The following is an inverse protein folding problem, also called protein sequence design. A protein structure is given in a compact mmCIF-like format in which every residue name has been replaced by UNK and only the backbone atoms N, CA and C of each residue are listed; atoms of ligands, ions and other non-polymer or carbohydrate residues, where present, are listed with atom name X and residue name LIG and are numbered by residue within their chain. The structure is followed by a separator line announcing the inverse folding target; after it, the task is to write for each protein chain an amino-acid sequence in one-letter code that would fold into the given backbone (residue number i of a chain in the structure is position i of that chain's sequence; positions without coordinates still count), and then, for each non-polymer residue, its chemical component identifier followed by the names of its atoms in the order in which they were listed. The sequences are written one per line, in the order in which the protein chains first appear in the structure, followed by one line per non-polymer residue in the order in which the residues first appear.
data_IF_239685694911
#
_entry.id   IF_239685694911
#
_cell.length_a   1.000
_cell.length_b   1.000
_cell.length_c   1.000
_cell.angle_alpha   90.00
_cell.angle_beta   90.00
_cell.angle_gamma   90.00
#
_symmetry.space_group_name_H-M   'P 1'
#
loop_
_entity.id
_entity.type
_entity.pdbx_description
1 polymer ?
#
# COMPACT_ATOMS: atom_id res chain seq x y z
N UNK A 1 15.17 16.25 26.75
CA UNK A 1 13.51 15.60 26.95
C UNK A 1 13.89 14.31 26.53
N UNK A 2 13.38 13.53 27.97
CA UNK A 2 13.52 12.11 28.47
C UNK A 2 12.80 11.39 27.02
N UNK A 3 13.76 10.55 27.21
CA UNK A 3 13.38 9.35 25.51
C UNK A 3 11.37 8.56 26.23
N UNK A 4 10.67 9.16 25.09
CA UNK A 4 9.06 8.40 25.41
C UNK A 4 9.40 7.17 25.51
N UNK A 5 8.99 6.74 26.84
CA UNK A 5 8.66 5.25 26.85
C UNK A 5 8.26 4.70 26.35
N UNK A 6 9.23 3.36 25.38
CA UNK A 6 8.80 2.81 24.64
C UNK A 6 7.08 1.79 24.29
N UNK A 7 6.77 1.76 25.30
CA UNK A 7 5.65 1.00 25.70
C UNK A 7 4.51 1.74 25.09
N UNK A 8 4.89 3.41 25.93
CA UNK A 8 3.77 4.26 25.73
C UNK A 8 3.44 4.65 24.16
N UNK A 9 5.10 4.99 23.49
CA UNK A 9 5.27 4.87 21.76
C UNK A 9 4.02 3.69 21.19
N UNK A 10 4.66 2.68 21.70
CA UNK A 10 3.84 1.36 20.83
C UNK A 10 2.01 1.08 21.12
N UNK A 11 2.03 1.46 22.12
CA UNK A 11 1.04 1.19 22.60
C UNK A 11 -0.59 2.45 23.03
N UNK A 12 -0.39 3.16 21.80
CA UNK A 12 -0.84 4.80 22.20
C UNK A 12 -2.51 4.26 21.13
N UNK A 13 -3.23 5.05 21.50
CA UNK A 13 -4.26 5.02 20.32
C UNK A 13 -3.97 5.82 19.24
N UNK A 14 -2.89 6.76 18.78
CA UNK A 14 -2.24 6.67 17.25
C UNK A 14 -2.44 5.25 16.22
N UNK A 15 -1.57 4.80 17.30
CA UNK A 15 -1.34 3.40 17.11
C UNK A 15 -2.49 2.46 16.40
N UNK A 16 -3.45 2.26 17.22
CA UNK A 16 -4.30 1.82 17.00
C UNK A 16 -5.28 2.31 15.58
N UNK A 17 -5.49 3.20 15.80
CA UNK A 17 -5.64 4.24 14.12
C UNK A 17 -4.88 3.65 12.96
N UNK A 18 -3.85 3.64 13.05
CA UNK A 18 -3.10 3.08 12.08
C UNK A 18 -2.63 1.78 11.83
N UNK A 19 -3.07 0.83 12.81
CA UNK A 19 -3.73 -1.00 12.63
C UNK A 19 -4.90 -0.21 11.31
N UNK A 20 -5.97 -0.14 11.87
CA UNK A 20 -7.52 0.16 11.08
C UNK A 20 -7.47 0.96 9.75
N UNK A 21 -6.69 2.29 9.98
CA UNK A 21 -6.52 2.60 8.59
C UNK A 21 -5.26 1.67 7.66
N UNK A 22 -4.65 1.17 8.11
CA UNK A 22 -3.83 0.42 7.21
C UNK A 22 -4.84 -0.92 6.42
N UNK A 23 -5.90 -1.18 7.35
CA UNK A 23 -6.25 -2.99 7.72
C UNK A 23 -7.19 -2.31 6.16
N UNK A 24 -8.18 -1.00 6.78
CA UNK A 24 -9.21 -0.29 5.60
C UNK A 24 -8.40 0.13 3.88
N UNK A 25 -7.92 0.60 4.26
CA UNK A 25 -6.57 0.95 2.81
C UNK A 25 -5.89 -1.00 1.89
N UNK A 26 -5.65 -1.39 2.71
CA UNK A 26 -5.80 -2.60 1.88
C UNK A 26 -6.53 -3.68 1.44
N UNK A 27 -7.24 -3.59 2.18
CA UNK A 27 -8.54 -4.62 2.10
C UNK A 27 -9.08 -4.38 0.62
N UNK A 28 -10.25 -3.45 -0.09
CA UNK A 28 -9.97 -3.23 -1.25
C UNK A 28 -9.15 -3.44 -2.67
N UNK A 29 -7.86 -3.13 -2.15
CA UNK A 29 -7.09 -3.70 -3.25
C UNK A 29 -6.76 -5.45 -3.73
N UNK A 30 -6.67 -5.72 -2.19
CA UNK A 30 -6.62 -7.43 -2.28
C UNK A 30 -7.89 -8.30 -3.41
N UNK A 31 -8.99 -7.22 -2.87
CA UNK A 31 -10.32 -7.79 -3.34
C UNK A 31 -9.97 -7.92 -4.92
N UNK A 32 -9.32 -6.64 -5.38
CA UNK A 32 -9.14 -6.69 -7.18
C UNK A 32 -7.89 -7.55 -7.52
N UNK A 33 -7.17 -7.56 -7.01
CA UNK A 33 -5.66 -8.22 -7.46
C UNK A 33 -5.82 -9.67 -6.98
N UNK A 34 -6.57 -10.45 -5.77
CA UNK A 34 -6.77 -11.80 -5.43
C UNK A 34 -8.09 -12.12 -5.91
N UNK A 35 -9.20 -11.56 -4.72
CA UNK A 35 -10.21 -12.87 -5.16
C UNK A 35 -11.08 -12.36 -6.40
N UNK A 36 -11.05 -11.59 -7.21
CA UNK A 36 -11.59 -10.91 -8.50
C UNK A 36 -10.84 -12.09 -9.67
N UNK A 37 -9.74 -11.77 -9.24
CA UNK A 37 -9.02 -12.84 -10.41
C UNK A 37 -9.61 -14.50 -10.39
N UNK A 38 -9.60 -14.72 -9.08
CA UNK A 38 -9.94 -16.02 -8.60
C UNK A 38 -11.09 -16.65 -9.03
N UNK A 39 -12.16 -15.77 -8.61
CA UNK A 39 -13.20 -15.90 -8.76
C UNK A 39 -13.84 -15.85 -10.27
N UNK A 40 -13.14 -14.93 -11.37
CA UNK A 40 -13.58 -15.17 -12.67
C UNK A 40 -12.72 -16.37 -13.33
N UNK A 41 -11.83 -16.73 -12.60
CA UNK A 41 -11.24 -17.77 -13.34
C UNK A 41 -12.15 -19.57 -12.78
N UNK A 42 -12.45 -19.25 -11.63
CA UNK A 42 -13.25 -20.61 -11.41
C UNK A 42 -14.43 -20.50 -12.15
N UNK A 43 -15.42 -19.59 -12.57
CA UNK A 43 -16.25 -19.22 -13.51
C UNK A 43 -15.86 -19.51 -14.93
N UNK A 44 -14.40 -19.93 -15.47
CA UNK A 44 -14.32 -20.06 -16.73
C UNK A 44 -13.99 -19.04 -17.54
N UNK A 45 -13.86 -18.25 -16.99
CA UNK A 45 -13.37 -16.72 -17.84
C UNK A 45 -11.79 -16.86 -18.20
N UNK A 46 -11.68 -16.69 -19.50
CA UNK A 46 -10.08 -16.95 -20.00
C UNK A 46 -9.27 -16.02 -19.47
N UNK A 47 -7.82 -16.72 -19.53
CA UNK A 47 -6.50 -16.02 -18.78
C UNK A 47 -6.63 -14.63 -19.53
N UNK A 48 -6.60 -14.25 -20.46
CA UNK A 48 -6.53 -13.56 -21.79
C UNK A 48 -7.26 -11.94 -21.05
N UNK A 49 -8.66 -12.36 -20.66
CA UNK A 49 -9.67 -11.64 -20.20
C UNK A 49 -9.18 -10.91 -18.73
N UNK A 50 -8.89 -11.67 -17.86
CA UNK A 50 -8.25 -11.88 -16.75
C UNK A 50 -7.20 -10.71 -16.75
N UNK A 51 -6.10 -10.55 -17.56
CA UNK A 51 -5.17 -10.39 -17.86
C UNK A 51 -5.00 -8.75 -18.04
N UNK A 52 -6.22 -8.69 -19.00
CA UNK A 52 -7.06 -7.13 -19.22
C UNK A 52 -7.56 -6.39 -17.46
N UNK A 53 -7.95 -7.26 -17.05
CA UNK A 53 -7.73 -6.69 -15.47
C UNK A 53 -6.76 -5.97 -14.75
N UNK A 54 -5.74 -5.75 -14.96
CA UNK A 54 -4.43 -5.82 -14.19
C UNK A 54 -4.18 -3.91 -14.51
N UNK A 55 -5.20 -3.78 -15.23
CA UNK A 55 -5.49 -2.29 -15.98
C UNK A 55 -6.19 -1.33 -15.04
N UNK A 56 -7.30 -2.21 -14.57
CA UNK A 56 -8.14 -1.99 -12.87
C UNK A 56 -7.00 -1.00 -11.93
N UNK A 57 -6.06 -1.50 -12.17
CA UNK A 57 -4.55 -0.91 -11.33
C UNK A 57 -4.70 0.63 -11.45
N UNK A 58 -5.05 0.93 -12.55
CA UNK A 58 -4.26 2.65 -13.28
C UNK A 58 -4.70 3.73 -12.16
N UNK A 59 -6.14 3.71 -11.28
CA UNK A 59 -6.71 4.71 -10.56
C UNK A 59 -5.25 5.08 -9.52
N UNK A 60 -4.59 3.77 -9.13
CA UNK A 60 -3.60 3.98 -8.15
C UNK A 60 -2.80 4.67 -8.29
N UNK A 61 -2.27 4.81 -9.88
CA UNK A 61 -0.88 5.72 -10.33
C UNK A 61 -1.21 6.68 -10.34
N UNK A 62 -2.98 7.30 -11.12
CA UNK A 62 -2.75 8.61 -11.12
C UNK A 62 -3.74 9.32 -10.22
N UNK A 63 -3.86 8.86 -9.14
CA UNK A 63 -4.70 9.42 -7.67
C UNK A 63 -4.13 10.43 -7.18
N UNK A 64 -2.73 10.57 -7.69
CA UNK A 64 -2.48 12.30 -7.61
C UNK A 64 -2.98 13.73 -8.41
N UNK A 65 -3.86 13.13 -9.88
CA UNK A 65 -4.56 14.18 -10.45
C UNK A 65 -6.05 14.40 -9.79
N UNK A 66 -6.26 13.76 -8.66
CA UNK A 66 -7.65 14.56 -7.96
C UNK A 66 -7.76 14.46 -6.96
N UNK A 67 -5.74 14.24 -6.19
CA UNK A 67 -6.14 14.35 -4.76
C UNK A 67 -5.94 15.89 -4.50
N UNK A 68 -5.91 17.40 -5.22
CA UNK A 68 -6.14 17.99 -4.78
C UNK A 68 -7.16 18.83 -4.21
N UNK A 69 -8.54 17.94 -5.30
CA UNK A 69 -9.85 17.67 -4.58
C UNK A 69 -10.72 17.51 -3.27
N UNK A 70 -9.73 16.92 -2.76
CA UNK A 70 -9.43 15.94 -1.05
C UNK A 70 -8.80 17.00 -0.45
N UNK A 71 -7.97 17.96 -0.61
CA UNK A 71 -7.30 18.89 0.17
C UNK A 71 -8.36 19.89 0.58
N UNK A 72 -9.41 20.36 -0.23
CA UNK A 72 -10.33 21.72 -0.27
C UNK A 72 -11.80 20.96 -0.41
N UNK A 73 -12.44 19.76 -0.87
CA UNK A 73 -13.69 19.95 -0.71
C UNK A 73 -14.36 18.71 0.48
N UNK A 74 -15.06 19.37 1.25
CA UNK A 74 -15.94 18.11 2.08
C UNK A 74 -16.66 17.44 1.66
N UNK A 75 -16.89 16.56 1.10
CA UNK A 75 -18.50 15.82 0.81
C UNK A 75 -19.52 15.98 1.95
N UNK A 76 -20.27 16.76 2.06
CA UNK A 76 -21.52 16.71 2.83
C UNK A 76 -22.65 16.02 2.47
N UNK A 77 -22.54 15.13 4.14
CA UNK A 77 -23.26 13.72 4.66
C UNK A 77 -24.39 14.26 5.09
N UNK A 78 -25.71 14.49 4.68
CA UNK A 78 -27.02 14.62 4.39
C UNK A 78 -27.46 15.39 5.65
N UNK A 79 -27.05 14.86 7.38
CA UNK A 79 -27.19 15.30 8.63
C UNK A 79 -25.90 15.79 9.47
N UNK A 80 -24.74 15.22 9.04
CA UNK A 80 -23.56 14.94 9.44
C UNK A 80 -22.57 15.84 8.48
N UNK A 81 -21.94 16.75 9.56
CA UNK A 81 -20.31 17.37 8.65
C UNK A 81 -19.70 16.49 9.49
N UNK A 82 -18.80 15.52 9.29
CA UNK A 82 -17.81 14.78 10.16
C UNK A 82 -16.34 15.45 9.64
N UNK A 83 -16.61 16.91 8.75
CA UNK A 83 -15.07 16.99 8.56
C UNK A 83 -14.35 17.13 7.17
N UNK A 84 -13.39 17.60 6.92
CA UNK A 84 -12.53 17.30 5.60
C UNK A 84 -12.14 15.45 5.45
N UNK A 85 -11.81 15.12 6.48
CA UNK A 85 -10.92 13.99 5.89
C UNK A 85 -12.30 12.86 6.43
N UNK A 86 -12.48 12.84 7.55
CA UNK A 86 -13.41 12.04 7.73
C UNK A 86 -14.83 11.89 6.48
N UNK A 87 -15.55 12.91 6.10
CA UNK A 87 -16.42 12.71 4.68
C UNK A 87 -15.95 12.42 4.07
N UNK A 88 -14.43 12.65 3.64
CA UNK A 88 -14.33 11.00 2.05
C UNK A 88 -13.84 9.87 3.24
N UNK A 89 -13.52 9.83 3.67
CA UNK A 89 -13.57 8.67 4.38
C UNK A 89 -14.74 7.79 4.72
N UNK A 90 -15.32 8.32 5.03
CA UNK A 90 -17.35 7.51 5.09
C UNK A 90 -17.96 7.26 3.80
N UNK A 91 -17.99 8.59 2.75
CA UNK A 91 -18.33 8.19 1.40
C UNK A 91 -17.45 6.96 0.94
N UNK A 92 -16.13 6.83 0.98
CA UNK A 92 -15.56 5.77 0.19
C UNK A 92 -15.60 4.57 0.75
N UNK A 93 -15.51 4.57 2.06
CA UNK A 93 -15.97 2.71 2.44
C UNK A 93 -17.33 2.59 2.67
N UNK A 94 -18.06 3.55 2.39
CA UNK A 94 -19.84 3.15 2.46
C UNK A 94 -19.87 2.65 0.54
N UNK A 95 -19.39 3.65 -0.07
CA UNK A 95 -19.33 2.99 -1.85
C UNK A 95 -18.74 1.66 -1.97
N UNK A 96 -17.66 1.62 -0.83
CA UNK A 96 -16.72 0.29 -1.31
C UNK A 96 -17.40 -1.10 -0.83
N UNK A 97 -18.41 -0.81 -0.03
CA UNK A 97 -18.58 -1.81 0.38
C UNK A 97 -19.59 -2.31 0.26
N UNK A 98 -20.79 -1.32 -0.18
CA UNK A 98 -21.43 -1.23 -1.47
C UNK A 98 -21.18 -2.17 -2.58
N UNK A 99 -20.56 -1.33 -3.40
CA UNK A 99 -19.85 -2.15 -4.37
C UNK A 99 -19.36 -3.66 -4.77
N UNK A 100 -18.66 -3.31 -3.79
CA UNK A 100 -17.75 -4.84 -3.59
C UNK A 100 -18.69 -5.94 -2.98
N UNK A 101 -19.77 -5.82 -2.08
CA UNK A 101 -21.02 -6.83 -2.13
C UNK A 101 -21.48 -7.12 -3.70
N UNK A 102 -21.76 -5.97 -4.37
CA UNK A 102 -22.78 -6.17 -5.65
C UNK A 102 -21.71 -6.96 -6.54
N UNK A 103 -20.44 -7.28 -6.61
CA UNK A 103 -19.58 -7.65 -7.62
C UNK A 103 -20.22 -9.29 -7.75
N UNK A 104 -20.41 -10.03 -6.70
CA UNK A 104 -21.28 -11.34 -6.51
C UNK A 104 -22.66 -11.33 -6.22
N UNK A 105 -23.13 -10.52 -7.25
CA UNK A 105 -24.59 -10.86 -7.32
C UNK A 105 -24.51 -10.94 -8.94
N UNK A 106 -23.49 -10.84 -10.11
CA UNK A 106 -23.39 -10.23 -11.22
C UNK A 106 -22.53 -11.74 -11.76
N UNK A 107 -22.78 -12.52 -13.27
CA UNK A 107 -22.47 -13.99 -13.70
C UNK A 107 -21.09 -12.89 -13.93
N UNK A 108 -20.07 -13.76 -14.17
CA UNK A 108 -18.90 -13.40 -14.81
C UNK A 108 -18.84 -13.60 -16.67
N UNK A 109 -19.72 -14.79 -17.00
CA UNK A 109 -19.24 -14.99 -18.47
C UNK A 109 -20.59 -13.86 -19.17
N UNK A 110 -21.64 -13.71 -18.51
CA UNK A 110 -23.16 -12.81 -19.43
C UNK A 110 -22.85 -11.52 -18.93
N UNK A 111 -22.27 -10.69 -17.79
CA UNK A 111 -21.83 -9.45 -17.13
C UNK A 111 -20.33 -9.13 -16.85
N UNK A 112 -19.04 -9.91 -17.73
CA UNK A 112 -17.70 -9.38 -17.87
C UNK A 112 -17.28 -7.92 -17.70
N UNK A 113 -18.16 -7.25 -18.43
CA UNK A 113 -17.74 -5.71 -19.09
C UNK A 113 -18.40 -4.58 -18.19
N UNK A 114 -19.51 -5.35 -17.53
CA UNK A 114 -20.05 -5.07 -15.84
C UNK A 114 -19.24 -4.48 -14.85
N UNK A 115 -19.01 -5.94 -14.79
CA UNK A 115 -17.47 -6.25 -13.46
C UNK A 115 -16.36 -5.26 -13.95
N UNK A 116 -15.91 -5.46 -14.91
CA UNK A 116 -15.07 -4.59 -15.25
C UNK A 116 -14.69 -3.02 -14.65
N UNK A 117 -16.22 -2.45 -15.14
CA UNK A 117 -16.63 -0.99 -14.86
C UNK A 117 -16.60 -0.93 -13.73
N UNK A 118 -17.08 -2.34 -12.16
CA UNK A 118 -17.22 -2.06 -11.38
C UNK A 118 -15.96 -2.26 -10.70
N UNK A 119 -15.36 -2.69 -11.15
CA UNK A 119 -13.55 -2.83 -10.41
C UNK A 119 -12.64 -1.79 -10.81
N UNK A 120 -13.27 -1.28 -11.80
CA UNK A 120 -12.62 0.28 -12.26
C UNK A 120 -12.66 1.34 -11.12
N UNK A 121 -14.77 1.34 -10.45
CA UNK A 121 -14.81 1.94 -9.62
C UNK A 121 -14.49 2.15 -8.21
N UNK A 122 -14.34 0.17 -8.14
CA UNK A 122 -13.62 -0.04 -6.73
C UNK A 122 -12.87 0.32 -6.65
N UNK A 123 -11.35 0.28 -7.78
CA UNK A 123 -10.05 0.70 -7.80
C UNK A 123 -9.75 2.40 -7.65
N UNK A 124 -10.88 3.23 -8.67
CA UNK A 124 -10.61 4.83 -8.28
C UNK A 124 -11.38 5.01 -6.60
N UNK A 125 -12.33 4.30 -5.86
CA UNK A 125 -12.78 4.69 -4.08
C UNK A 125 -11.80 4.21 -3.77
N UNK A 126 -11.30 2.83 -4.18
CA UNK A 126 -10.14 2.80 -3.08
C UNK A 126 -9.32 3.79 -3.30
N UNK A 127 -8.23 3.97 -4.01
CA UNK A 127 -7.36 4.89 -4.71
C UNK A 127 -7.57 6.52 -3.81
N UNK A 128 -8.87 6.73 -4.12
CA UNK A 128 -9.34 7.56 -3.05
C UNK A 128 -9.50 7.83 -2.11
N UNK A 129 -9.79 6.78 -0.91
CA UNK A 129 -9.60 5.97 0.43
C UNK A 129 -8.28 6.20 0.44
N UNK A 130 -6.91 5.59 0.24
CA UNK A 130 -5.87 5.57 0.14
C UNK A 130 -5.46 7.02 0.66
N UNK A 131 -5.56 8.27 -0.60
CA UNK A 131 -5.04 9.31 -0.34
C UNK A 131 -5.65 10.28 0.97
N UNK A 132 -6.91 9.93 1.01
CA UNK A 132 -7.53 10.77 2.35
C UNK A 132 -7.02 10.01 4.05
N UNK A 133 -6.65 8.39 3.59
CA UNK A 133 -6.32 7.78 4.81
C UNK A 133 -4.58 8.09 5.33
N UNK A 134 -3.93 8.28 3.89
CA UNK A 134 -2.93 8.50 4.51
C UNK A 134 -2.52 10.24 4.69
N UNK A 135 -3.30 11.14 4.34
CA UNK A 135 -3.42 12.76 4.81
C UNK A 135 -3.81 12.29 6.10
N UNK A 136 -4.65 12.01 6.80
CA UNK A 136 -4.82 11.86 7.71
C UNK A 136 -3.82 11.29 8.75
N UNK A 137 -3.62 10.20 8.65
CA UNK A 137 -2.25 9.75 9.45
C UNK A 137 -0.86 10.52 9.42
N UNK A 138 -0.50 11.47 8.20
CA UNK A 138 0.39 12.64 8.59
C UNK A 138 -0.27 13.57 9.53
N UNK A 139 -1.43 13.70 9.70
CA UNK A 139 -1.74 15.12 10.19
C UNK A 139 -2.21 14.73 11.19
N UNK A 140 -1.91 13.36 12.31
CA UNK A 140 -2.26 12.88 13.16
C UNK A 140 -0.87 12.35 14.14
N UNK A 141 0.23 12.14 12.82
CA UNK A 141 1.59 11.70 13.89
C UNK A 141 2.31 13.18 14.02
N UNK A 142 2.82 12.89 15.04
CA UNK A 142 4.28 13.79 15.37
C UNK A 142 5.11 12.86 14.84
N UNK A 143 6.47 13.96 14.21
CA UNK A 143 7.27 13.64 13.38
C UNK A 143 8.21 11.99 13.95
N UNK A 144 8.02 12.22 14.93
CA UNK A 144 8.82 11.45 16.04
C UNK A 144 8.30 10.16 16.05
N UNK A 145 6.63 9.61 15.69
CA UNK A 145 6.13 8.54 15.57
C UNK A 145 5.64 8.20 14.02
N UNK A 146 6.02 9.20 13.27
CA UNK A 146 5.80 8.91 11.69
C UNK A 146 6.39 7.38 11.38
N UNK A 147 7.86 7.35 11.78
CA UNK A 147 8.49 5.81 11.25
C UNK A 147 7.44 5.14 11.89
N UNK A 148 7.29 4.36 13.84
CA UNK A 148 6.55 3.36 13.52
C UNK A 148 5.05 3.30 13.39
N UNK A 149 4.38 4.58 12.93
CA UNK A 149 2.99 4.54 12.67
C UNK A 149 2.82 4.08 11.47
N UNK A 150 3.41 4.94 10.27
CA UNK A 150 4.06 4.02 8.88
C UNK A 150 3.98 2.69 8.69
N UNK A 151 5.23 2.32 9.59
CA UNK A 151 5.36 0.42 9.33
C UNK A 151 4.01 -0.23 9.80
N UNK A 152 3.47 0.16 11.27
CA UNK A 152 2.38 -0.66 11.46
C UNK A 152 0.66 -0.65 10.21
N UNK A 153 0.92 0.68 9.40
CA UNK A 153 -0.23 0.75 8.91
C UNK A 153 -0.27 -0.08 7.62
N UNK A 154 1.42 -0.12 7.12
CA UNK A 154 1.87 -0.80 5.67
C UNK A 154 1.81 -2.24 6.60
N UNK A 155 1.96 -2.77 7.42
CA UNK A 155 1.80 -4.30 7.99
C UNK A 155 0.44 -4.36 8.42
N UNK A 156 0.05 -3.85 8.34
CA UNK A 156 -1.84 -3.61 9.06
C UNK A 156 -2.07 -4.45 7.29
N UNK A 157 -1.87 -3.08 6.38
CA UNK A 157 -2.47 -3.33 4.73
C UNK A 157 -2.03 -4.63 4.20
N UNK A 158 -0.77 -5.24 4.61
CA UNK A 158 -0.61 -6.56 4.04
C UNK A 158 -1.64 -7.55 4.64
N UNK A 159 -1.91 -7.53 5.90
CA UNK A 159 -2.50 -8.32 6.59
C UNK A 159 -3.58 -8.47 6.23
N UNK A 160 -4.65 -7.56 6.06
CA UNK A 160 -5.98 -7.35 5.09
C UNK A 160 -5.90 -8.24 4.15
N UNK A 161 -4.70 -8.36 3.33
CA UNK A 161 -4.88 -9.14 2.24
C UNK A 161 -5.31 -10.27 2.32
N UNK A 162 -5.29 -11.20 3.84
CA UNK A 162 -5.43 -12.09 3.59
C UNK A 162 -7.15 -12.58 3.90
N UNK A 163 -7.74 -11.25 3.91
CA UNK A 163 -9.12 -11.81 3.72
C UNK A 163 -9.69 -12.14 2.68
N UNK A 164 -9.51 -10.90 1.29
CA UNK A 164 -9.88 -11.40 -0.18
C UNK A 164 -8.53 -12.71 -0.51
N UNK A 165 -7.31 -12.80 0.12
CA UNK A 165 -6.35 -13.71 -1.03
C UNK A 165 -6.21 -14.88 0.15
N UNK A 166 -7.35 -15.46 1.24
CA UNK A 166 -6.82 -16.44 1.84
C UNK A 166 -8.37 -17.00 2.28
N UNK A 167 -9.51 -16.09 3.35
CA UNK A 167 -10.63 -16.23 3.95
C UNK A 167 -11.21 -16.67 2.66
N UNK A 168 -11.58 -15.76 1.94
CA UNK A 168 -12.60 -15.10 1.16
C UNK A 168 -12.62 -16.26 -0.06
N UNK A 169 -11.59 -17.03 -0.05
CA UNK A 169 -11.12 -18.26 -1.12
C UNK A 169 -11.59 -19.35 -0.82
N UNK A 170 -11.14 -19.77 0.57
CA UNK A 170 -11.53 -20.83 1.84
C UNK A 170 -13.45 -20.88 1.52
N UNK A 171 -13.76 -19.74 1.97
CA UNK A 171 -15.30 -19.76 2.47
C UNK A 171 -16.13 -20.51 0.33
N UNK A 172 -15.29 -19.13 -0.62
CA UNK A 172 -15.42 -20.08 -1.86
C UNK A 172 -16.37 -21.49 -1.74
N UNK A 173 -15.34 -22.62 -1.61
CA UNK A 173 -15.20 -23.41 -1.30
C UNK A 173 -16.60 -24.02 -1.02
N UNK A 174 -17.36 -23.37 0.40
CA UNK A 174 -18.48 -23.83 0.92
C UNK A 174 -19.57 -23.08 0.62
N UNK A 175 -19.35 -21.85 -0.08
CA UNK A 175 -20.03 -20.73 0.13
C UNK A 175 -20.58 -20.49 -1.71
N UNK A 176 -21.68 -19.84 -2.00
CA UNK A 176 -21.66 -19.05 -3.43
C UNK A 176 -21.33 -17.90 -3.09
N UNK A 177 -20.66 -17.67 -4.78
CA UNK A 177 -19.85 -15.95 -4.08
C UNK A 177 -20.82 -14.93 -4.09
N UNK A 178 -21.49 -14.96 -4.06
CA UNK A 178 -22.55 -13.68 -3.00
C UNK A 178 -22.32 -13.29 -2.19
N UNK A 179 -22.65 -14.89 -1.59
CA UNK A 179 -22.10 -14.75 -0.26
C UNK A 179 -20.87 -14.36 0.33
N UNK A 180 -19.95 -15.10 -0.44
CA UNK A 180 -18.92 -14.57 -0.49
C UNK A 180 -17.98 -12.91 -0.56
N UNK A 181 -18.41 -12.67 -1.51
CA UNK A 181 -18.54 -10.86 -1.35
C UNK A 181 -19.03 -10.19 -0.32
N UNK A 182 -20.15 -10.73 -0.15
CA UNK A 182 -20.64 -10.15 0.75
C UNK A 182 -20.17 -9.66 2.34
N UNK A 183 -19.70 -11.14 2.49
CA UNK A 183 -18.91 -11.66 3.89
C UNK A 183 -17.80 -10.39 3.80
N UNK A 184 -16.92 -10.51 2.51
CA UNK A 184 -15.64 -10.31 2.58
C UNK A 184 -15.77 -8.54 2.49
N UNK A 185 -16.82 -8.03 2.20
CA UNK A 185 -17.43 -6.62 2.04
C UNK A 185 -17.80 -5.85 3.77
N UNK A 186 -18.31 -7.06 4.48
CA UNK A 186 -18.29 -7.05 5.64
C UNK A 186 -17.48 -6.47 6.33
N UNK A 187 -16.20 -6.67 5.95
CA UNK A 187 -14.87 -5.88 6.70
C UNK A 187 -14.35 -4.81 6.64
N UNK A 188 -15.24 -4.14 5.21
CA UNK A 188 -15.16 -2.77 4.94
C UNK A 188 -15.33 -2.30 6.60
N UNK A 189 -16.41 -2.64 7.39
CA UNK A 189 -17.27 -1.85 8.27
C UNK A 189 -15.73 -2.05 9.50
N UNK A 190 -14.95 -2.40 9.70
CA UNK A 190 -13.99 -2.01 10.39
C UNK A 190 -13.74 -0.97 10.55
N UNK A 191 -13.40 -0.52 8.90
CA UNK A 191 -12.90 1.00 8.71
C UNK A 191 -14.32 1.93 9.25
N UNK A 192 -15.07 1.98 8.55
CA UNK A 192 -16.57 2.63 8.57
C UNK A 192 -16.38 2.79 10.14
N UNK A 193 -16.53 1.94 11.24
CA UNK A 193 -16.62 1.99 12.62
C UNK A 193 -15.47 2.93 13.41
N UNK A 194 -14.11 2.71 12.97
CA UNK A 194 -12.75 3.43 13.17
C UNK A 194 -13.63 4.63 12.74
N UNK A 195 -13.91 5.36 11.18
CA UNK A 195 -13.87 6.40 11.18
C UNK A 195 -14.89 7.06 11.58
N UNK A 196 -15.76 6.43 12.03
CA UNK A 196 -16.80 6.95 13.28
C UNK A 196 -16.43 7.16 14.37
N UNK A 197 -15.55 6.48 14.88
CA UNK A 197 -14.88 6.50 16.00
C UNK A 197 -14.26 7.59 16.54
N UNK A 198 -13.12 8.46 15.15
CA UNK A 198 -12.57 9.34 15.47
C UNK A 198 -12.70 10.11 15.62
N UNK A 199 -11.71 11.58 15.97
CA UNK A 199 -12.33 12.49 15.47
C UNK A 199 -11.51 13.54 14.18
N UNK A 200 -11.60 14.27 13.53
CA UNK A 200 -11.32 15.24 12.64
C UNK A 200 -9.84 15.98 13.18
N UNK A 201 -8.96 15.53 12.37
CA UNK A 201 -7.56 16.44 12.98
C UNK A 201 -7.81 17.97 12.79
N UNK A 202 -7.50 18.31 13.90
CA UNK A 202 -7.66 20.00 13.94
C UNK A 202 -6.33 20.49 13.05
N UNK A 203 -6.61 20.53 11.72
CA UNK A 203 -5.42 21.58 11.02
C UNK A 203 -5.34 23.18 11.45
N UNK A 204 -3.99 23.33 11.86
CA UNK A 204 -4.03 24.72 12.00
C UNK A 204 -3.53 25.42 10.67
N UNK A 205 -3.78 24.89 9.94
CA UNK A 205 -3.22 25.74 8.44
C UNK A 205 -4.72 25.81 7.60
N UNK A 206 -5.29 26.82 7.12
CA UNK A 206 -5.59 27.17 6.53
C UNK A 206 -5.98 26.45 4.88
N UNK A 207 -7.00 25.92 5.01
CA UNK A 207 -7.74 25.49 3.48
C UNK A 207 -7.21 25.82 2.42
N UNK A 208 -6.67 25.46 1.32
CA UNK A 208 -6.73 25.93 0.04
C UNK A 208 -7.86 26.98 -0.52
N UNK A 209 -7.80 28.36 -0.88
CA UNK A 209 -9.06 29.04 -1.06
C UNK A 209 -9.49 29.26 -2.07
N UNK A 210 -8.54 28.59 -3.25
CA UNK A 210 -9.03 28.15 -5.03
C UNK A 210 -8.54 27.10 -5.54
N UNK A 211 -8.93 26.50 -6.64
CA UNK A 211 -8.87 24.86 -7.21
C UNK A 211 -7.24 25.38 -7.37
N UNK A 212 -7.01 26.40 -7.99
CA UNK A 212 -5.11 26.91 -9.07
C UNK A 212 -4.58 26.73 -7.20
N UNK A 213 -4.99 27.16 -6.16
CA UNK A 213 -4.28 27.39 -4.93
C UNK A 213 -3.85 26.06 -4.24
N UNK A 214 -5.04 25.25 -4.71
CA UNK A 214 -4.75 23.70 -4.12
C UNK A 214 -4.00 22.85 -4.96
N UNK A 215 -3.83 22.81 -6.67
CA UNK A 215 -2.83 22.57 -7.41
C UNK A 215 -1.41 23.34 -7.39
N UNK A 216 -1.58 24.27 -7.19
CA UNK A 216 0.25 24.95 -7.71
C UNK A 216 0.54 25.12 -6.25
N UNK A 217 -0.05 25.64 -4.57
CA UNK A 217 0.69 25.71 -3.54
C UNK A 217 1.50 25.00 -3.14
N UNK A 218 0.99 23.22 -3.06
CA UNK A 218 2.02 21.90 -2.70
C UNK A 218 2.74 21.94 -3.58
N UNK A 219 3.05 22.52 -4.42
CA UNK A 219 4.66 22.18 -5.63
C UNK A 219 5.58 23.52 -4.89
N UNK A 220 4.82 24.66 -4.71
CA UNK A 220 5.38 25.97 -4.54
C UNK A 220 5.81 25.59 -3.03
N UNK A 221 5.38 24.87 -2.20
CA UNK A 221 5.38 25.15 -0.70
C UNK A 221 6.79 24.02 -0.94
N UNK A 222 6.65 22.79 -1.62
CA UNK A 222 7.75 21.49 -1.54
C UNK A 222 8.83 22.77 -1.75
N UNK A 223 9.18 23.16 -2.90
CA UNK A 223 10.38 24.15 -3.67
C UNK A 223 10.76 24.64 -3.42
N UNK A 224 9.91 25.51 -2.21
CA UNK A 224 10.40 26.94 -1.54
C UNK A 224 10.66 26.54 -0.62
N UNK A 225 10.09 25.47 0.11
CA UNK A 225 10.91 24.92 1.54
C UNK A 225 12.47 23.94 1.78
N UNK A 226 12.41 23.38 0.29
CA UNK A 226 13.40 22.58 0.01
C UNK A 226 14.39 23.24 -0.43
N UNK A 227 14.25 24.45 -1.25
CA UNK A 227 14.94 24.99 -2.19
C UNK A 227 15.62 23.70 -3.19
N UNK A 228 15.04 24.28 -4.68
CA UNK A 228 15.50 23.40 -6.19
C UNK A 228 16.03 22.30 -6.43
N UNK A 229 17.72 22.97 -5.61
CA UNK A 229 18.74 21.86 -5.96
C UNK A 229 18.49 20.27 -4.96
N UNK A 230 17.57 20.84 -3.80
CA UNK A 230 17.41 19.56 -2.38
C UNK A 230 16.53 19.12 -3.12
N UNK A 231 15.20 19.40 -3.60
CA UNK A 231 13.53 19.23 -4.04
C UNK A 231 14.12 17.85 -5.23
N UNK A 232 15.29 18.44 -6.35
CA UNK A 232 15.37 17.33 -7.11
C UNK A 232 16.31 16.24 -6.40
N UNK A 233 16.94 16.43 -5.39
CA UNK A 233 17.54 15.16 -4.88
C UNK A 233 16.43 14.81 -3.81
N UNK A 234 15.45 15.00 -3.34
CA UNK A 234 14.58 14.29 -2.79
C UNK A 234 13.90 13.47 -3.86
N UNK A 235 13.45 14.00 -4.60
CA UNK A 235 12.36 13.04 -5.96
C UNK A 235 13.49 12.42 -6.59
N UNK A 236 14.72 12.55 -6.82
CA UNK A 236 15.72 11.24 -7.46
C UNK A 236 15.66 10.69 -6.28
N UNK A 237 15.89 10.57 -5.34
CA UNK A 237 16.21 9.97 -4.49
C UNK A 237 14.73 8.89 -3.98
N UNK A 238 13.53 9.43 -4.04
CA UNK A 238 12.00 8.77 -4.34
C UNK A 238 12.00 7.87 -5.09
N UNK A 239 12.31 8.59 -6.18
CA UNK A 239 12.61 7.57 -7.52
C UNK A 239 13.63 6.05 -7.52
N UNK A 240 15.08 6.23 -7.25
CA UNK A 240 15.90 5.47 -7.26
C UNK A 240 15.32 4.25 -5.81
N UNK A 241 15.24 4.71 -4.74
CA UNK A 241 15.38 3.94 -3.50
C UNK A 241 14.93 2.49 -3.69
N UNK A 242 13.87 2.65 -4.10
CA UNK A 242 12.81 1.40 -4.89
C UNK A 242 13.15 0.38 -5.73
N UNK A 243 14.14 1.28 -6.73
CA UNK A 243 14.58 0.69 -8.03
C UNK A 243 15.02 -0.54 -8.18
N UNK A 244 16.38 -1.13 -7.13
CA UNK A 244 16.74 -2.54 -6.90
C UNK A 244 15.91 -3.41 -6.90
N UNK A 245 14.86 -3.26 -5.44
CA UNK A 245 13.83 -3.81 -4.95
C UNK A 245 13.06 -4.35 -6.06
N UNK A 246 12.50 -3.75 -6.53
CA UNK A 246 11.68 -4.01 -7.68
C UNK A 246 11.71 -4.74 -8.81
N UNK A 247 13.27 -4.32 -9.25
CA UNK A 247 14.17 -5.20 -10.46
C UNK A 247 14.00 -6.76 -9.48
N UNK A 248 14.93 -6.59 -8.69
CA UNK A 248 14.90 -8.02 -7.51
C UNK A 248 13.96 -8.95 -7.76
N UNK A 249 12.45 -8.23 -7.05
CA UNK A 249 11.52 -9.13 -6.98
C UNK A 249 10.86 -9.32 -8.08
N UNK A 250 10.57 -8.28 -9.21
CA UNK A 250 10.16 -8.34 -10.89
C UNK A 250 10.87 -10.20 -11.24
N UNK A 251 11.91 -10.23 -11.42
CA UNK A 251 12.47 -11.66 -11.68
C UNK A 251 12.66 -12.64 -10.85
N UNK A 252 12.31 -12.67 -9.57
CA UNK A 252 11.87 -13.42 -8.22
C UNK A 252 11.82 -15.36 -8.59
N UNK A 253 10.61 -15.03 -9.12
CA UNK A 253 9.78 -16.69 -9.77
C UNK A 253 10.71 -16.88 -10.94
N UNK A 254 10.74 -16.53 -12.47
CA UNK A 254 11.68 -16.42 -13.07
C UNK A 254 12.87 -17.06 -12.70
N UNK A 255 13.25 -16.66 -12.40
CA UNK A 255 14.70 -17.08 -11.44
C UNK A 255 14.67 -18.29 -10.60
N UNK A 256 13.68 -18.32 -9.71
CA UNK A 256 13.46 -19.73 -9.23
C UNK A 256 13.36 -20.88 -9.84
N UNK A 257 12.31 -20.97 -10.75
CA UNK A 257 12.15 -21.91 -11.70
C UNK A 257 13.31 -22.21 -12.81
N UNK A 258 14.37 -21.54 -12.90
CA UNK A 258 15.12 -21.58 -14.20
C UNK A 258 16.90 -22.15 -13.05
N UNK A 259 16.34 -22.50 -11.52
CA UNK A 259 17.14 -22.70 -10.44
C UNK A 259 16.74 -24.42 -10.30
N UNK A 260 15.28 -24.66 -10.95
CA UNK A 260 15.49 -26.24 -10.97
C UNK A 260 14.08 -26.13 -9.39
N UNK A 261 13.83 -25.20 -8.98
CA UNK A 261 12.42 -25.32 -8.13
C UNK A 261 10.99 -25.51 -8.76
N UNK A 262 10.70 -26.72 -7.89
CA UNK A 262 9.00 -26.64 -8.50
C UNK A 262 8.00 -25.49 -7.42
N UNK A 263 7.20 -24.93 -8.91
CA UNK A 263 6.21 -24.02 -8.67
C UNK A 263 5.13 -24.77 -6.85
N UNK A 264 5.08 -25.98 -6.35
CA UNK A 264 5.12 -26.22 -5.10
C UNK A 264 6.07 -25.58 -4.15
N UNK A 265 7.21 -25.98 -4.79
CA UNK A 265 8.18 -24.95 -3.02
C UNK A 265 8.15 -23.58 -3.40
N UNK A 266 8.30 -23.06 -4.57
CA UNK A 266 7.68 -21.35 -4.45
C UNK A 266 6.54 -21.25 -3.91
N UNK A 267 5.28 -21.71 -4.45
CA UNK A 267 4.09 -21.45 -3.53
C UNK A 267 4.38 -21.31 -2.40
N UNK A 268 4.97 -22.85 -1.41
CA UNK A 268 4.78 -23.05 -0.15
C UNK A 268 6.12 -22.05 0.22
N UNK A 269 7.47 -22.58 -0.03
CA UNK A 269 7.95 -21.94 1.38
C UNK A 269 8.74 -20.45 0.32
N UNK A 270 8.54 -20.06 -0.79
CA UNK A 270 9.00 -18.87 -1.11
C UNK A 270 7.99 -17.54 -0.71
N UNK A 271 6.52 -17.83 -0.46
CA UNK A 271 5.56 -17.32 -0.21
C UNK A 271 5.67 -16.74 1.26
N UNK A 272 5.64 -18.41 1.72
CA UNK A 272 5.93 -18.04 3.46
C UNK A 272 7.18 -17.01 4.33
N UNK A 273 8.20 -17.42 3.62
CA UNK A 273 9.39 -16.85 3.57
C UNK A 273 9.29 -15.15 3.11
N UNK A 274 8.80 -14.71 2.34
CA UNK A 274 8.55 -13.56 2.13
C UNK A 274 7.70 -13.11 3.11
N UNK A 275 6.32 -13.55 3.01
CA UNK A 275 5.44 -13.01 4.08
C UNK A 275 5.88 -12.38 5.33
N UNK A 276 6.53 -13.42 6.42
CA UNK A 276 6.40 -13.07 7.74
C UNK A 276 7.95 -12.42 8.10
N UNK A 277 8.96 -12.95 7.09
CA UNK A 277 10.10 -11.77 7.61
C UNK A 277 10.20 -10.22 7.41
N UNK A 278 9.52 -10.28 5.94
CA UNK A 278 8.64 -8.94 6.01
C UNK A 278 7.56 -7.87 6.86
N UNK A 279 7.00 -8.21 7.35
CA UNK A 279 6.14 -8.18 8.45
C UNK A 279 6.96 -7.89 9.52
N UNK A 280 8.00 -9.00 9.74
CA UNK A 280 8.91 -8.55 11.05
C UNK A 280 10.10 -7.27 10.91
N UNK A 281 10.05 -6.82 9.57
CA UNK A 281 11.10 -6.20 9.43
C UNK A 281 10.52 -5.24 9.08
N UNK A 282 9.73 -5.09 8.42
CA UNK A 282 8.58 -3.84 9.16
C UNK A 282 8.67 -3.31 10.77
N UNK A 283 7.79 -4.35 11.36
CA UNK A 283 7.46 -3.75 13.01
C UNK A 283 9.02 -3.41 13.33
N UNK A 284 9.46 -4.10 13.15
CA UNK A 284 11.32 -3.76 13.70
C UNK A 284 12.25 -2.66 13.01
N UNK A 285 11.66 -2.17 12.08
CA UNK A 285 11.89 -0.79 11.48
C UNK A 285 11.80 0.13 11.89
N UNK A 286 10.28 0.04 12.16
CA UNK A 286 9.55 0.89 12.80
C UNK A 286 9.78 1.66 14.33
N UNK A 287 9.93 0.29 15.06
CA UNK A 287 10.67 0.27 16.31
C UNK A 287 11.86 1.16 16.81
N UNK A 288 13.09 0.67 15.68
CA UNK A 288 14.41 1.00 15.43
C UNK A 288 14.11 2.38 15.53
N UNK A 289 13.28 2.90 14.41
CA UNK A 289 13.42 4.37 13.82
C UNK A 289 13.05 5.34 14.93
N UNK A 290 12.40 4.58 16.15
CA UNK A 290 12.08 5.74 17.53
C UNK A 290 13.27 5.66 17.95
N UNK A 291 14.29 5.39 17.79
CA UNK A 291 16.17 5.11 18.27
C UNK A 291 16.77 6.10 17.33
N UNK A 292 16.84 5.54 16.13
CA UNK A 292 17.88 6.12 15.59
C UNK A 292 17.52 6.95 14.58
N UNK A 293 16.31 7.73 14.31
CA UNK A 293 15.91 8.47 13.54
C UNK A 293 15.37 7.89 12.22
N UNK A 294 14.45 8.06 11.19
CA UNK A 294 14.23 8.19 9.91
C UNK A 294 15.59 8.09 8.83
N UNK A 295 16.29 9.48 9.02
CA UNK A 295 17.66 9.47 7.81
C UNK A 295 18.57 8.17 7.95
N UNK A 296 18.59 8.17 9.50
CA UNK A 296 19.54 6.88 10.00
C UNK A 296 19.06 5.22 9.37
N UNK A 297 17.83 5.44 9.52
CA UNK A 297 17.24 4.24 9.13
C UNK A 297 17.62 4.05 7.70
N UNK A 298 16.98 5.07 6.88
CA UNK A 298 16.95 4.70 4.91
C UNK A 298 18.51 4.03 5.25
N UNK A 299 19.67 4.83 6.23
CA UNK A 299 20.86 4.58 5.40
C UNK A 299 21.45 2.86 5.82
N UNK A 300 20.80 2.20 7.05
CA UNK A 300 21.01 1.58 7.46
C UNK A 300 20.44 0.06 6.65
N UNK A 301 18.87 0.80 6.69
CA UNK A 301 18.25 -0.40 6.07
C UNK A 301 18.20 -0.44 4.22
N UNK A 302 18.86 0.24 3.65
CA UNK A 302 19.39 0.18 2.15
C UNK A 302 20.52 -0.50 2.18
N UNK A 303 21.42 -0.39 3.14
CA UNK A 303 22.62 -1.07 2.86
C UNK A 303 22.20 -2.48 3.58
N UNK A 304 21.18 -2.84 4.29
CA UNK A 304 20.43 -4.47 4.17
C UNK A 304 20.12 -4.86 3.02
N UNK A 305 19.01 -3.98 2.72
CA UNK A 305 18.96 -4.70 1.35
C UNK A 305 19.71 -4.66 0.09
N UNK A 306 21.12 -4.31 0.26
CA UNK A 306 21.90 -4.08 -0.90
C UNK A 306 22.56 -5.92 -0.32
N UNK A 307 23.04 -5.81 0.41
CA UNK A 307 23.37 -7.08 0.98
C UNK A 307 22.11 -8.42 0.80
N UNK A 308 21.11 -7.83 1.33
CA UNK A 308 19.91 -9.13 1.05
C UNK A 308 19.72 -9.76 -0.71
N UNK A 309 19.80 -8.70 -1.18
CA UNK A 309 19.85 -8.78 -2.72
C UNK A 309 21.21 -9.95 -3.28
N UNK A 310 22.31 -9.55 -2.72
CA UNK A 310 23.64 -10.48 -2.99
C UNK A 310 22.88 -12.38 -2.48
N UNK A 311 22.29 -12.30 -1.60
CA UNK A 311 21.77 -13.29 -1.50
C UNK A 311 21.59 -14.83 -2.57
N UNK A 312 20.94 -13.77 -3.80
CA UNK A 312 20.14 -14.26 -4.88
C UNK A 312 21.45 -14.64 -5.66
N UNK A 313 22.41 -14.00 -5.34
CA UNK A 313 23.51 -14.35 -6.60
C UNK A 313 25.07 -15.83 -5.66
N UNK A 314 24.46 -15.89 -4.41
CA UNK A 314 24.67 -16.83 -3.13
C UNK A 314 24.01 -17.83 -3.31
N UNK A 315 22.76 -17.96 -3.82
CA UNK A 315 21.73 -19.25 -4.17
C UNK A 315 22.01 -19.68 -5.63
N UNK A 316 22.85 -18.65 -6.57
CA UNK A 316 22.70 -19.27 -7.66
C UNK A 316 23.99 -20.32 -7.63
N UNK A 317 24.94 -19.94 -7.07
CA UNK A 317 25.96 -20.29 -6.72
C UNK A 317 26.45 -21.89 -6.32
N UNK A 318 25.71 -22.01 -5.24
CA UNK A 318 25.25 -23.10 -3.95
C UNK A 318 24.63 -24.15 -4.85
N UNK A 319 23.36 -23.70 -5.44
CA UNK A 319 22.32 -24.62 -6.05
C UNK A 319 20.79 -25.17 -4.89
N UNK A 320 20.74 -26.05 -5.84
CA UNK A 320 19.46 -26.66 -5.09
C UNK A 320 19.16 -27.06 -3.44
N UNK A 321 18.27 -26.08 -2.69
CA UNK A 321 18.35 -26.75 -1.08
C UNK A 321 17.49 -25.41 -1.11
N UNK A 322 15.82 -26.25 -0.37
CA UNK A 322 14.92 -25.62 -0.04
C UNK A 322 14.97 -24.70 1.01
N UNK A 323 16.14 -25.20 2.11
CA UNK A 323 16.05 -24.15 3.49
C UNK A 323 17.29 -23.41 2.82
N UNK A 324 18.09 -23.23 1.75
CA UNK A 324 18.98 -21.91 1.77
C UNK A 324 17.66 -20.61 0.80
N UNK A 325 16.89 -21.81 -0.16
CA UNK A 325 15.90 -20.96 -0.93
C UNK A 325 15.12 -19.94 0.27
N UNK A 326 14.56 -20.75 1.12
CA UNK A 326 13.73 -19.60 2.02
C UNK A 326 14.58 -19.05 3.50
N UNK A 327 15.49 -19.10 3.43
CA UNK A 327 16.81 -18.37 3.82
C UNK A 327 16.91 -16.86 3.11
N UNK A 328 17.26 -17.16 2.50
CA UNK A 328 17.29 -16.17 1.35
C UNK A 328 16.47 -15.33 0.80
N UNK A 329 15.29 -15.95 0.97
CA UNK A 329 14.18 -14.97 0.66
C UNK A 329 13.50 -14.32 1.74
N UNK A 330 13.59 -15.43 2.65
CA UNK A 330 13.63 -14.77 4.25
C UNK A 330 14.72 -13.43 4.64
N UNK A 331 15.66 -13.37 4.26
CA UNK A 331 16.73 -12.37 4.40
C UNK A 331 16.32 -11.02 3.49
N UNK A 332 15.82 -11.46 2.17
CA UNK A 332 15.50 -10.19 1.34
C UNK A 332 14.12 -9.85 1.81
N UNK A 333 13.13 -10.38 1.92
CA UNK A 333 11.86 -9.83 2.49
C UNK A 333 12.22 -9.22 3.85
N UNK A 334 13.43 -9.69 4.80
CA UNK A 334 13.02 -9.32 5.61
C UNK A 334 13.87 -7.55 5.37
N UNK A 335 14.35 -7.41 4.80
CA UNK A 335 15.55 -5.86 4.18
C UNK A 335 14.17 -5.31 3.30
N UNK A 336 13.39 -5.33 2.45
CA UNK A 336 12.30 -5.17 1.81
C UNK A 336 11.12 -4.61 3.25
N UNK A 337 10.86 -5.28 4.04
CA UNK A 337 10.42 -4.81 5.21
C UNK A 337 10.87 -3.41 6.08
N UNK A 338 11.87 -3.81 6.42
CA UNK A 338 12.76 -2.81 7.18
C UNK A 338 12.53 -1.20 6.19
N UNK A 339 13.07 -1.61 4.74
CA UNK A 339 13.49 -0.33 3.56
C UNK A 339 12.15 0.14 3.34
N UNK A 340 11.28 -0.35 3.37
CA UNK A 340 9.65 0.00 3.22
C UNK A 340 9.36 0.71 4.15
N UNK A 341 9.51 -0.03 5.65
CA UNK A 341 8.84 1.24 6.81
C UNK A 341 10.00 2.37 6.30
N UNK A 342 11.02 2.46 6.44
CA UNK A 342 12.09 3.46 6.60
C UNK A 342 11.66 4.66 5.67
N UNK A 343 11.61 4.23 4.12
CA UNK A 343 10.71 4.87 3.24
C UNK A 343 9.69 5.83 3.08
N UNK A 344 8.76 5.03 3.66
CA UNK A 344 7.29 5.81 3.95
C UNK A 344 7.20 6.35 4.99
N UNK A 345 8.30 6.18 5.87
CA UNK A 345 8.34 7.47 6.63
C UNK A 345 8.69 8.41 6.36
N UNK A 346 9.71 8.47 5.62
CA UNK A 346 10.18 9.65 4.71
C UNK A 346 9.47 10.22 4.08
N UNK A 347 8.53 9.57 3.15
CA UNK A 347 7.38 10.21 2.48
C UNK A 347 6.98 10.92 3.00
N UNK A 348 6.08 10.47 4.10
CA UNK A 348 5.49 11.45 5.42
C UNK A 348 6.71 12.73 5.41
N UNK A 349 7.04 12.41 6.21
CA UNK A 349 8.23 13.34 7.11
C UNK A 349 8.62 14.53 6.22
N UNK A 350 8.46 14.27 4.64
CA UNK A 350 8.91 15.30 3.54
C UNK A 350 7.37 16.05 3.09
N UNK A 351 6.41 15.09 3.26
CA UNK A 351 5.03 15.64 3.04
C UNK A 351 4.38 16.91 3.98
N UNK A 352 3.76 18.10 3.75
CA UNK A 352 3.34 19.27 4.41
C UNK A 352 2.24 18.74 5.02
N UNK A 353 1.91 18.75 6.15
CA UNK A 353 0.69 18.46 6.79
C UNK A 353 -0.59 19.18 6.54
N UNK A 354 -0.43 20.62 5.75
CA UNK A 354 -1.34 21.59 4.62
C UNK A 354 -1.82 20.95 3.75
N UNK A 355 -0.97 20.18 3.10
CA UNK A 355 -1.06 19.89 1.75
C UNK A 355 -0.89 18.37 1.74
N UNK A 356 -0.61 17.68 3.08
CA UNK A 356 -1.46 15.86 3.16
C UNK A 356 -1.76 15.23 1.84
N UNK A 357 -2.74 15.41 1.29
CA UNK A 357 -3.41 14.48 0.45
C UNK A 357 -2.35 14.55 -1.06
N UNK A 358 -2.40 15.83 -1.16
CA UNK A 358 -1.56 16.20 -2.65
C UNK A 358 -0.16 15.97 -2.94
N UNK A 359 0.23 16.22 -1.81
CA UNK A 359 1.82 15.72 -1.86
C UNK A 359 1.98 14.39 -1.49
N UNK A 360 1.36 13.67 -0.59
CA UNK A 360 1.52 12.27 -0.52
C UNK A 360 1.37 11.23 -1.48
N UNK A 361 0.11 11.70 -2.21
CA UNK A 361 -0.34 11.17 -3.39
C UNK A 361 0.93 11.59 -4.23
N UNK A 362 1.23 12.19 -5.03
CA UNK A 362 2.63 12.79 -5.50
C UNK A 362 3.40 11.86 -5.32
N UNK A 363 4.06 11.99 -4.16
CA UNK A 363 5.46 11.33 -3.64
C UNK A 363 4.86 9.91 -3.91
N UNK A 364 4.06 9.18 -3.36
CA UNK A 364 3.81 7.91 -3.36
C UNK A 364 3.59 7.35 -5.45
N UNK A 365 2.93 8.22 -5.83
CA UNK A 365 2.73 7.64 -7.51
C UNK A 365 4.55 7.88 -8.15
N UNK A 366 5.12 9.21 -7.76
CA UNK A 366 6.66 8.81 -8.41
C UNK A 366 7.42 7.41 -8.02
N UNK A 367 6.86 7.32 -6.75
CA UNK A 367 7.59 5.79 -6.35
C UNK A 367 7.08 4.68 -7.31
N UNK A 368 6.27 4.52 -7.66
CA UNK A 368 5.48 3.16 -8.46
C UNK A 368 5.67 3.39 -9.77
N UNK A 369 6.91 4.67 -10.81
CA UNK A 369 7.14 4.81 -11.70
C UNK A 369 7.97 3.68 -11.79
N UNK A 370 9.28 3.60 -10.71
CA UNK A 370 10.40 2.46 -11.20
C UNK A 370 10.30 1.46 -11.45
N UNK A 371 8.72 0.51 -10.78
CA UNK A 371 8.30 -0.41 -10.80
C UNK A 371 7.80 -1.11 -11.61
N UNK A 372 7.37 0.32 -12.63
CA UNK A 372 6.71 -0.22 -13.98
C UNK A 372 7.59 -0.20 -15.02
N UNK A 373 9.04 0.53 -15.13
CA UNK A 373 9.84 0.56 -15.79
C UNK A 373 10.68 -0.87 -15.39
N UNK A 374 11.20 -0.74 -14.29
CA UNK A 374 11.30 -2.64 -14.17
C UNK A 374 10.98 -3.70 -14.71
N UNK A 375 9.51 -3.52 -14.51
CA UNK A 375 8.99 -4.84 -15.13
C UNK A 375 9.09 -4.83 -16.59
N UNK A 376 9.02 -3.60 -17.19
CA UNK A 376 9.21 -3.66 -18.64
C UNK A 376 10.41 -3.64 -19.23
N UNK A 377 11.61 -3.37 -18.50
CA UNK A 377 13.19 -3.31 -19.12
C UNK A 377 13.58 -4.58 -18.48
N UNK A 378 13.39 -5.75 -17.53
CA UNK A 378 13.64 -6.70 -16.90
C UNK A 378 13.49 -8.34 -18.08
N UNK A 379 12.35 -7.71 -19.04
CA UNK A 379 11.95 -8.58 -19.81
C UNK A 379 12.50 -8.25 -21.52
N UNK A 380 13.23 -7.47 -21.29
CA UNK A 380 13.81 -7.00 -22.78
C UNK A 380 15.46 -7.29 -22.61
N UNK A 381 16.26 -7.15 -21.35
CA UNK A 381 17.19 -7.94 -21.05
C UNK A 381 17.90 -9.29 -20.84
N UNK A 382 16.19 -10.16 -20.58
CA UNK A 382 16.69 -11.62 -21.12
C UNK A 382 16.69 -12.22 -22.22
N UNK A 383 16.43 -11.21 -23.03
CA UNK A 383 16.88 -11.51 -24.41
C UNK A 383 18.27 -11.17 -25.39
#
# INVERSE_FOLDING_TARGET
MGSPNLRQSILNRRMLICIFTGFASGMPLYVLISLVPAWLRTEGVGLKEIGLFSLIGLPYVWKFLWSPLLDRYSIPLLLYRPGLRRSWMLSTQLLLLITIAMLGFLDPLSHLWYIAWLCLGIAFLSATQDIVLDAYRRQILPDQELGLGNSIHVNAYRIAGLVPGSLSLILSDFLPWNIVFVVTSGFVLLGLILTLSISEPTSKHNQPTTLKAAIIDPFDDFFSRQGVQQAFLILTFMLLYKLGDSMATALATPFYLDMGYSKTDIGIVAKNAALWPMIIGGIAGGILMLKIGINRALWLFGFVQIVSILGFALLARIGEGLWLLGLVIGFEYLGVGLGTAAFVAFIARTTNPAFAATQFALFTALTAVPRTIASATTGICLL
#
